data_IF_973838134468
#
_entry.id   IF_973838134468
#
_cell.length_a   1.000
_cell.length_b   1.000
_cell.length_c   1.000
_cell.angle_alpha   90.00
_cell.angle_beta   90.00
_cell.angle_gamma   90.00
#
_symmetry.space_group_name_H-M   'P 1'
#
loop_
_entity.id
_entity.type
_entity.pdbx_description
1 polymer ?
#
# COMPACT_ATOMS: atom_id res chain seq x y z
N UNK A 1 -38.18 -54.95 -14.69
CA UNK A 1 -38.17 -53.94 -15.01
C UNK A 1 -37.92 -53.19 -14.16
N UNK A 2 -37.21 -52.24 -13.89
CA UNK A 2 -37.17 -51.12 -12.45
C UNK A 2 -37.04 -50.16 -13.09
N UNK A 3 -38.90 -49.16 -12.60
CA UNK A 3 -39.08 -48.28 -13.18
C UNK A 3 -38.00 -47.10 -12.14
N UNK A 4 -36.90 -46.68 -12.74
CA UNK A 4 -36.25 -45.70 -12.02
C UNK A 4 -37.11 -43.93 -12.50
N UNK A 5 -37.37 -43.66 -10.52
CA UNK A 5 -38.05 -41.88 -10.89
C UNK A 5 -37.13 -40.83 -11.08
N UNK A 6 -38.33 -40.12 -12.02
CA UNK A 6 -37.64 -38.91 -12.76
C UNK A 6 -37.66 -38.05 -11.98
N UNK A 7 -37.64 -37.89 -10.63
CA UNK A 7 -37.79 -36.99 -9.72
C UNK A 7 -36.35 -36.43 -9.31
N UNK A 8 -34.96 -37.23 -9.17
CA UNK A 8 -33.91 -37.27 -9.11
C UNK A 8 -33.11 -35.78 -10.03
N UNK A 9 -33.30 -35.75 -10.96
CA UNK A 9 -32.56 -35.06 -11.57
C UNK A 9 -32.94 -33.36 -11.93
N UNK A 10 -33.90 -32.77 -10.51
CA UNK A 10 -34.20 -31.49 -10.63
C UNK A 10 -33.68 -30.89 -9.73
N UNK A 11 -33.37 -31.37 -8.53
CA UNK A 11 -32.50 -30.51 -7.29
C UNK A 11 -31.07 -30.42 -7.42
N UNK A 12 -30.52 -30.81 -9.00
CA UNK A 12 -28.90 -30.37 -8.62
C UNK A 12 -28.86 -29.36 -9.93
N UNK A 13 -29.69 -28.16 -10.58
CA UNK A 13 -29.02 -27.09 -11.04
C UNK A 13 -29.92 -25.99 -9.71
N UNK A 14 -30.80 -26.35 -9.04
CA UNK A 14 -31.17 -25.55 -8.30
C UNK A 14 -29.89 -25.32 -7.01
N UNK A 15 -29.33 -26.44 -6.15
CA UNK A 15 -28.26 -26.39 -5.50
C UNK A 15 -26.98 -25.52 -6.00
N UNK A 16 -26.47 -25.41 -7.25
CA UNK A 16 -25.48 -24.72 -7.84
C UNK A 16 -26.10 -23.14 -7.80
N UNK A 17 -26.77 -22.63 -8.19
CA UNK A 17 -27.11 -21.72 -7.96
C UNK A 17 -27.67 -20.65 -6.41
N UNK A 18 -27.66 -21.41 -5.47
CA UNK A 18 -27.57 -20.97 -4.18
C UNK A 18 -26.21 -20.48 -3.68
N UNK A 19 -24.54 -21.60 -4.37
CA UNK A 19 -23.40 -20.76 -4.38
C UNK A 19 -22.37 -19.20 -5.42
N UNK A 20 -23.81 -18.83 -5.80
CA UNK A 20 -22.93 -17.50 -6.17
C UNK A 20 -23.62 -16.52 -5.00
N UNK A 21 -22.98 -16.77 -4.24
CA UNK A 21 -22.68 -15.86 -3.03
C UNK A 21 -21.65 -14.79 -3.93
N UNK A 22 -22.16 -13.56 -4.26
CA UNK A 22 -21.24 -12.55 -5.11
C UNK A 22 -20.59 -12.45 -3.75
N UNK A 23 -19.08 -12.79 -4.01
CA UNK A 23 -17.60 -12.65 -3.12
C UNK A 23 -17.44 -11.22 -3.86
N UNK A 24 -17.81 -10.15 -2.96
CA UNK A 24 -17.36 -9.08 -2.85
C UNK A 24 -16.41 -9.05 -2.05
N UNK A 25 -15.28 -9.12 -3.36
CA UNK A 25 -13.99 -8.98 -3.00
C UNK A 25 -13.51 -8.29 -1.31
N UNK A 26 -13.07 -9.23 -0.12
CA UNK A 26 -12.53 -8.77 0.88
C UNK A 26 -11.71 -8.17 0.51
N UNK A 27 -11.68 -6.44 1.17
CA UNK A 27 -10.27 -5.56 1.20
C UNK A 27 -9.35 -6.61 2.56
N UNK A 28 -8.11 -5.46 1.84
CA UNK A 28 -7.30 -5.71 2.64
C UNK A 28 -6.48 -4.29 3.65
N UNK A 29 -5.94 -4.47 4.82
CA UNK A 29 -5.21 -3.27 5.15
C UNK A 29 -3.60 -3.26 4.90
N UNK A 30 -3.71 -2.09 4.37
CA UNK A 30 -2.14 -1.90 4.39
C UNK A 30 -1.61 -1.31 5.16
N UNK A 31 -0.71 -1.41 5.99
CA UNK A 31 -0.06 -0.81 6.88
C UNK A 31 1.96 -0.01 6.42
N UNK A 32 1.92 1.06 7.01
CA UNK A 32 3.50 1.33 6.95
C UNK A 32 4.28 1.42 8.27
N UNK A 33 5.08 0.45 8.26
CA UNK A 33 6.14 -0.14 9.35
C UNK A 33 7.76 0.87 8.83
N UNK A 34 8.42 1.03 9.96
CA UNK A 34 9.19 1.57 10.17
C UNK A 34 9.84 2.93 10.11
N UNK A 35 9.21 3.74 11.12
CA UNK A 35 8.93 4.95 11.16
C UNK A 35 8.77 5.09 12.74
N UNK A 36 9.10 3.62 13.49
CA UNK A 36 9.06 4.36 15.18
C UNK A 36 9.58 2.84 15.51
N UNK A 37 10.91 3.03 16.15
CA UNK A 37 11.32 1.99 17.27
C UNK A 37 10.47 0.60 17.78
N UNK A 38 9.60 1.98 18.63
CA UNK A 38 8.98 0.75 19.24
C UNK A 38 7.30 0.56 18.78
N UNK A 39 7.57 -0.22 17.71
CA UNK A 39 6.15 -0.13 16.72
C UNK A 39 6.51 -1.88 16.43
N UNK A 40 7.00 -1.98 17.27
CA UNK A 40 7.54 -3.87 17.07
C UNK A 40 8.28 -4.32 16.06
N UNK A 41 8.68 -5.56 15.80
CA UNK A 41 9.38 -6.33 14.60
C UNK A 41 8.42 -6.22 13.50
N UNK A 42 9.00 -6.40 12.05
CA UNK A 42 8.58 -6.54 11.02
C UNK A 42 7.89 -8.12 11.12
N UNK A 43 7.88 -9.10 11.93
CA UNK A 43 7.72 -10.10 11.89
C UNK A 43 6.45 -10.43 13.39
N UNK A 44 6.66 -9.93 14.09
CA UNK A 44 5.98 -9.66 15.06
C UNK A 44 4.61 -8.63 14.29
N UNK A 45 4.65 -7.63 13.75
CA UNK A 45 3.75 -6.97 12.82
C UNK A 45 2.83 -7.87 12.39
N UNK A 46 3.73 -8.72 11.18
CA UNK A 46 3.04 -9.51 10.30
C UNK A 46 2.57 -11.20 11.05
N UNK A 47 2.95 -11.26 12.52
CA UNK A 47 1.99 -12.54 13.01
C UNK A 47 0.66 -11.99 13.41
N UNK A 48 0.41 -10.40 13.28
CA UNK A 48 -0.66 -9.63 14.35
C UNK A 48 -1.92 -10.69 13.30
N UNK A 49 -1.87 -11.06 12.06
CA UNK A 49 -3.23 -11.70 10.94
C UNK A 49 -4.01 -10.26 10.82
N UNK A 50 -3.34 -9.07 11.21
CA UNK A 50 -4.21 -7.69 10.44
C UNK A 50 -4.06 -7.70 8.81
N UNK A 51 -2.70 -7.52 8.59
CA UNK A 51 -2.35 -6.53 7.64
C UNK A 51 -2.27 -7.98 6.47
N UNK A 52 -2.27 -7.46 5.06
CA UNK A 52 -1.97 -7.89 3.81
C UNK A 52 -1.01 -7.42 3.11
N UNK A 53 -0.91 -6.05 3.31
CA UNK A 53 0.51 -5.40 2.67
C UNK A 53 1.07 -4.71 3.71
N UNK A 54 2.31 -4.76 3.66
CA UNK A 54 3.61 -3.94 4.53
C UNK A 54 4.22 -3.00 3.69
N UNK A 55 4.34 -1.79 3.98
CA UNK A 55 5.41 -0.85 3.37
C UNK A 55 6.20 -0.33 4.11
N UNK A 56 7.60 -1.16 4.27
CA UNK A 56 8.48 -0.53 4.89
C UNK A 56 9.26 0.82 4.59
N UNK A 57 9.11 1.72 5.16
CA UNK A 57 9.19 3.43 5.33
C UNK A 57 10.24 3.51 6.38
N UNK A 58 11.48 4.15 5.41
CA UNK A 58 11.31 4.63 4.07
C UNK A 58 12.71 4.59 3.72
N UNK A 59 12.84 3.76 1.78
CA UNK A 59 14.15 4.49 1.33
C UNK A 59 13.92 6.28 1.14
N UNK A 60 14.45 7.00 1.78
CA UNK A 60 14.32 8.47 1.56
C UNK A 60 15.39 9.36 1.41
N UNK A 61 16.38 8.71 0.53
CA UNK A 61 17.27 9.19 0.09
C UNK A 61 17.95 9.05 -1.26
N UNK A 62 17.67 9.61 -2.23
CA UNK A 62 18.08 8.78 -3.86
C UNK A 62 17.83 9.97 -4.98
N UNK A 63 18.44 9.02 -6.06
CA UNK A 63 18.26 9.95 -7.14
C UNK A 63 19.13 11.26 -7.63
N UNK A 64 19.26 11.98 -8.65
CA UNK A 64 20.90 13.08 -8.62
C UNK A 64 21.76 12.72 -8.49
N UNK A 65 22.11 11.37 -8.46
CA UNK A 65 23.66 11.02 -8.49
C UNK A 65 23.68 10.83 -7.00
N UNK A 66 22.84 10.70 -5.51
CA UNK A 66 23.16 10.42 -4.62
C UNK A 66 23.36 8.94 -4.19
N UNK A 67 23.85 8.53 -3.07
CA UNK A 67 24.07 7.36 -2.75
C UNK A 67 22.59 7.22 -1.83
N UNK A 68 22.07 6.38 -2.21
CA UNK A 68 20.89 5.94 -1.79
C UNK A 68 20.60 5.21 -0.38
N UNK A 69 19.99 6.25 0.78
CA UNK A 69 19.86 5.90 1.94
C UNK A 69 18.80 5.24 2.77
N UNK A 70 18.38 4.65 3.33
CA UNK A 70 17.19 4.15 4.03
C UNK A 70 17.22 4.80 5.53
N UNK A 71 16.31 5.17 6.31
CA UNK A 71 15.84 5.36 7.38
C UNK A 71 14.41 4.67 8.14
N UNK A 72 14.60 3.82 9.14
CA UNK A 72 13.72 2.66 9.74
C UNK A 72 13.95 3.13 11.05
N UNK A 73 14.38 4.66 11.65
CA UNK A 73 13.93 5.14 12.72
C UNK A 73 14.28 4.35 14.14
N UNK A 74 15.36 3.51 13.86
CA UNK A 74 16.05 2.81 15.34
C UNK A 74 15.70 1.63 15.52
N UNK A 75 14.89 0.89 14.06
CA UNK A 75 14.59 -0.28 14.46
C UNK A 75 16.21 -1.01 13.41
N UNK A 76 17.04 -0.83 13.14
CA UNK A 76 18.11 -0.83 12.65
C UNK A 76 19.09 0.85 12.02
N UNK A 77 20.57 0.41 11.61
CA UNK A 77 21.23 0.96 11.43
C UNK A 77 21.73 0.98 10.06
N UNK A 78 21.03 1.47 8.89
CA UNK A 78 21.58 1.28 7.45
C UNK A 78 22.99 1.16 7.40
N UNK A 79 23.80 2.30 7.70
CA UNK A 79 25.08 2.65 7.62
C UNK A 79 26.61 1.82 7.80
N UNK A 80 26.24 0.69 8.62
CA UNK A 80 26.84 -0.34 9.06
C UNK A 80 26.14 -1.68 8.53
N UNK A 81 25.10 -1.48 7.59
CA UNK A 81 24.46 -2.99 7.16
C UNK A 81 23.70 -3.44 8.01
N UNK A 82 23.24 -2.57 9.45
CA UNK A 82 22.14 -3.53 9.98
C UNK A 82 21.04 -3.68 10.28
N UNK A 83 20.73 -3.89 8.77
CA UNK A 83 19.09 -3.45 8.41
C UNK A 83 19.17 -4.84 7.55
N UNK A 84 20.29 -5.62 7.69
CA UNK A 84 20.01 -7.15 7.29
C UNK A 84 19.38 -8.01 8.13
N UNK A 85 19.24 -8.16 9.54
CA UNK A 85 18.11 -8.34 10.34
C UNK A 85 16.68 -8.40 10.12
N UNK A 86 16.14 -7.38 8.90
CA UNK A 86 14.77 -6.90 8.91
C UNK A 86 14.07 -8.26 7.77
N UNK A 87 15.70 -9.09 6.88
CA UNK A 87 15.35 -10.00 6.01
C UNK A 87 14.39 -10.95 6.69
N UNK A 88 14.57 -11.73 7.59
CA UNK A 88 14.08 -12.34 8.24
C UNK A 88 12.47 -12.13 8.72
N UNK A 89 12.27 -11.16 8.70
CA UNK A 89 11.20 -10.57 9.35
C UNK A 89 10.13 -10.40 7.83
N UNK A 90 10.54 -9.81 6.80
CA UNK A 90 10.10 -9.77 5.47
C UNK A 90 9.67 -11.44 4.90
N UNK A 91 10.81 -12.37 5.27
CA UNK A 91 10.69 -13.80 4.71
C UNK A 91 8.81 -14.58 5.44
N UNK A 92 8.94 -14.09 6.36
CA UNK A 92 7.95 -14.56 7.83
C UNK A 92 6.82 -13.92 7.41
N UNK A 93 6.42 -12.63 6.93
CA UNK A 93 5.42 -11.98 6.20
C UNK A 93 5.32 -12.79 4.95
N UNK A 94 5.64 -12.66 3.97
CA UNK A 94 6.09 -13.37 2.46
C UNK A 94 4.92 -14.65 3.06
N UNK A 95 5.44 -15.26 3.84
CA UNK A 95 5.07 -17.12 4.07
C UNK A 95 3.59 -17.19 4.84
N UNK A 96 3.10 -15.80 4.85
CA UNK A 96 1.84 -16.12 5.34
C UNK A 96 1.07 -15.00 4.32
N UNK A 97 1.44 -15.08 3.63
CA UNK A 97 1.03 -14.44 2.05
C UNK A 97 0.82 -12.84 1.92
N UNK A 98 1.66 -12.52 3.20
CA UNK A 98 1.88 -11.01 2.87
C UNK A 98 2.23 -10.41 2.41
N UNK A 99 2.53 -9.37 0.92
CA UNK A 99 2.87 -8.47 0.52
C UNK A 99 3.72 -7.30 0.96
N UNK A 100 4.95 -7.49 0.78
CA UNK A 100 6.19 -6.71 1.64
C UNK A 100 6.64 -5.90 0.68
N UNK A 101 6.79 -4.48 0.45
CA UNK A 101 6.81 -3.40 -0.28
C UNK A 101 7.72 -2.50 0.34
N UNK A 102 8.96 -1.94 -0.40
CA UNK A 102 9.67 -0.65 0.07
C UNK A 102 8.84 0.29 -0.28
N UNK A 103 8.84 1.08 0.57
CA UNK A 103 8.14 2.95 0.41
C UNK A 103 9.28 3.48 -0.01
N UNK A 104 9.30 4.71 -1.28
CA UNK A 104 10.39 5.60 -1.11
C UNK A 104 9.73 6.72 -1.26
N UNK A 105 10.67 7.89 -0.42
CA UNK A 105 10.02 8.89 -0.20
C UNK A 105 9.97 9.42 1.39
N UNK A 106 8.34 9.64 1.44
CA UNK A 106 7.79 10.00 2.50
C UNK A 106 7.97 11.22 2.61
N UNK A 107 7.50 11.93 3.72
CA UNK A 107 7.38 13.76 4.16
C UNK A 107 8.49 14.15 4.34
N UNK A 108 9.11 13.04 5.21
CA UNK A 108 11.26 13.49 5.14
C UNK A 108 12.07 12.89 4.75
N UNK A 109 13.06 13.51 3.76
CA UNK A 109 14.25 13.13 3.10
C UNK A 109 14.73 14.20 2.16
N UNK A 110 15.50 13.32 1.25
CA UNK A 110 16.19 14.07 0.08
C UNK A 110 16.05 13.45 -1.30
N UNK A 111 15.00 13.42 -1.98
CA UNK A 111 15.32 12.47 -2.90
C UNK A 111 14.45 13.18 -3.66
N UNK A 112 14.78 12.89 -5.45
CA UNK A 112 14.91 13.71 -6.53
C UNK A 112 15.04 12.57 -7.50
N UNK A 113 14.17 12.80 -8.84
CA UNK A 113 14.81 12.52 -10.29
C UNK A 113 15.03 13.40 -11.18
N UNK A 114 16.68 13.34 -11.61
CA UNK A 114 17.14 14.93 -12.39
C UNK A 114 16.78 14.60 -13.78
N UNK A 115 16.35 13.59 -14.69
CA UNK A 115 16.54 12.72 -15.84
C UNK A 115 15.65 11.35 -15.94
N UNK A 116 15.70 10.79 -16.81
CA UNK A 116 15.08 9.67 -17.41
C UNK A 116 16.19 8.54 -17.07
N UNK A 117 17.48 9.06 -17.41
CA UNK A 117 18.68 8.51 -17.01
C UNK A 117 18.82 7.93 -15.66
N UNK A 118 18.64 9.42 -14.73
CA UNK A 118 18.38 9.14 -13.61
C UNK A 118 17.56 8.19 -13.18
N UNK A 119 16.28 8.15 -13.47
CA UNK A 119 15.26 6.91 -13.01
C UNK A 119 15.63 5.76 -13.41
N UNK A 120 16.37 5.58 -14.58
CA UNK A 120 16.71 3.92 -15.28
C UNK A 120 17.87 3.94 -13.87
N UNK A 121 19.10 4.11 -13.24
CA UNK A 121 19.58 4.44 -12.29
C UNK A 121 18.91 4.23 -11.02
N UNK A 122 18.16 4.68 -10.61
CA UNK A 122 17.23 4.09 -9.64
C UNK A 122 16.55 3.08 -9.43
N UNK A 123 16.03 2.70 -10.96
CA UNK A 123 15.39 1.51 -10.98
C UNK A 123 16.56 0.42 -11.05
N UNK A 124 17.45 0.45 -11.80
CA UNK A 124 18.61 -0.72 -11.37
C UNK A 124 18.90 -1.08 -10.21
N UNK A 125 19.12 0.26 -9.38
CA UNK A 125 19.51 -0.37 -8.01
C UNK A 125 18.31 -0.73 -6.91
N UNK A 126 17.01 -0.34 -6.80
CA UNK A 126 16.15 -1.04 -6.36
C UNK A 126 15.83 -2.66 -7.19
N UNK A 127 15.94 -2.68 -8.11
CA UNK A 127 16.00 -4.34 -8.83
C UNK A 127 16.96 -4.44 -8.14
N UNK A 128 18.35 -4.49 -7.67
CA UNK A 128 19.49 -5.40 -7.55
C UNK A 128 19.87 -5.39 -6.33
N UNK A 129 19.55 -4.52 -5.16
CA UNK A 129 19.16 -4.17 -3.50
C UNK A 129 17.95 -4.44 -3.23
N UNK A 130 16.98 -4.62 -3.56
CA UNK A 130 15.88 -4.96 -3.10
C UNK A 130 14.55 -5.78 -3.52
N UNK A 131 14.95 -6.03 -4.85
CA UNK A 131 13.98 -7.24 -5.32
C UNK A 131 14.86 -8.53 -6.05
N UNK A 132 14.75 -8.72 -7.32
CA UNK A 132 15.00 -10.06 -8.30
C UNK A 132 16.45 -10.00 -8.95
N UNK A 133 17.15 -8.96 -8.60
CA UNK A 133 18.45 -8.59 -9.52
C UNK A 133 19.57 -8.98 -8.33
N UNK A 134 21.01 -8.72 -8.43
CA UNK A 134 22.10 -8.96 -7.51
C UNK A 134 22.75 -7.95 -7.50
N UNK A 135 23.38 -8.14 -5.96
CA UNK A 135 24.38 -6.88 -5.36
C UNK A 135 24.86 -8.06 -4.49
N UNK A 136 25.87 -7.86 -3.75
CA UNK A 136 26.77 -7.83 -2.87
C UNK A 136 26.39 -7.53 -1.78
N UNK A 137 25.57 -6.01 -1.70
CA UNK A 137 25.65 -5.66 -0.64
C UNK A 137 23.93 -5.17 -0.40
N UNK A 138 23.38 -5.67 -0.19
CA UNK A 138 21.67 -5.89 -0.41
C UNK A 138 21.56 -5.32 1.42
N UNK A 139 20.81 -4.11 1.24
CA UNK A 139 20.59 -2.82 2.45
C UNK A 139 19.51 -3.98 3.60
N UNK A 140 18.80 -4.62 2.88
CA UNK A 140 17.41 -5.67 3.82
C UNK A 140 18.03 -7.25 3.75
N UNK A 141 19.41 -7.51 3.82
CA UNK A 141 19.92 -9.28 3.77
C UNK A 141 19.59 -9.81 2.43
N UNK A 142 18.84 -10.74 1.86
CA UNK A 142 19.29 -11.59 0.88
C UNK A 142 17.47 -11.59 0.97
N UNK A 143 16.34 -10.94 1.54
CA UNK A 143 14.80 -10.76 0.86
C UNK A 143 14.98 -10.20 -0.20
N UNK A 144 13.51 -11.15 -0.59
CA UNK A 144 13.71 -10.32 -2.16
C UNK A 144 11.80 -9.45 -1.98
N UNK A 145 11.99 -8.46 -1.70
CA UNK A 145 10.44 -7.58 -1.69
C UNK A 145 9.56 -7.98 -2.99
N UNK A 146 7.95 -7.85 -2.80
CA UNK A 146 7.23 -8.28 -3.60
C UNK A 146 7.02 -6.89 -4.80
N UNK A 147 7.39 -5.61 -4.30
CA UNK A 147 7.43 -4.33 -4.81
C UNK A 147 7.54 -3.27 -3.92
N UNK A 148 7.49 -1.98 -5.10
CA UNK A 148 7.75 -0.88 -4.66
C UNK A 148 6.62 0.40 -4.57
N UNK A 149 6.60 0.65 -3.19
CA UNK A 149 5.91 1.61 -3.26
C UNK A 149 5.96 3.52 -3.33
N UNK A 150 5.30 3.99 -3.98
CA UNK A 150 6.09 5.64 -4.11
C UNK A 150 5.19 6.61 -3.76
N UNK A 151 5.62 6.74 -2.43
CA UNK A 151 5.06 7.88 -1.43
C UNK A 151 5.89 9.14 -1.13
N UNK A 152 6.06 9.73 -2.80
CA UNK A 152 6.54 10.86 -3.46
C UNK A 152 5.87 12.20 -2.51
N UNK A 153 6.19 13.18 -1.64
CA UNK A 153 5.14 14.12 -1.26
C UNK A 153 5.96 15.42 -1.43
N UNK A 154 7.56 15.36 -2.07
CA UNK A 154 8.34 16.26 -1.89
C UNK A 154 9.58 16.58 -3.07
N UNK A 155 9.93 17.34 -3.54
CA UNK A 155 11.39 17.23 -4.58
C UNK A 155 10.76 17.34 -5.99
N UNK A 156 10.92 16.68 -7.00
CA UNK A 156 10.76 16.89 -7.95
C UNK A 156 9.82 16.37 -8.96
N UNK A 157 8.75 16.64 -9.25
CA UNK A 157 7.36 15.95 -10.27
C UNK A 157 7.60 15.11 -11.03
N UNK A 158 8.89 15.49 -11.44
CA UNK A 158 9.67 14.90 -13.17
C UNK A 158 9.59 13.46 -12.99
N UNK A 159 9.82 12.60 -14.02
CA UNK A 159 10.25 10.84 -14.10
C UNK A 159 10.29 10.05 -13.19
N UNK A 160 8.78 9.98 -12.76
CA UNK A 160 8.47 8.94 -11.33
C UNK A 160 7.41 8.30 -12.55
N UNK A 161 6.52 8.51 -13.64
CA UNK A 161 6.45 7.79 -14.72
C UNK A 161 7.77 6.81 -15.44
N UNK A 162 8.75 7.65 -15.05
CA UNK A 162 9.61 6.85 -16.16
C UNK A 162 10.17 5.62 -15.29
N UNK A 163 10.48 5.86 -13.92
CA UNK A 163 11.15 4.71 -12.72
C UNK A 163 9.44 3.94 -12.92
N UNK A 164 8.92 4.48 -12.98
CA UNK A 164 7.84 3.47 -12.76
C UNK A 164 7.36 1.91 -14.31
N UNK A 165 7.77 2.78 -15.31
CA UNK A 165 7.92 2.21 -16.50
C UNK A 165 8.93 1.15 -16.42
N UNK A 166 10.39 1.60 -15.72
CA UNK A 166 11.27 0.39 -15.93
C UNK A 166 11.45 -0.48 -14.99
N UNK A 167 10.86 -0.36 -13.89
CA UNK A 167 10.46 -0.72 -13.08
C UNK A 167 9.28 -2.38 -13.36
N UNK A 168 8.36 -1.79 -14.26
CA UNK A 168 7.39 -2.74 -15.29
C UNK A 168 8.04 -3.65 -15.88
N UNK A 169 9.67 -3.45 -15.87
CA UNK A 169 9.97 -3.89 -17.44
C UNK A 169 10.96 -5.44 -16.52
N UNK A 170 11.49 -5.30 -15.48
CA UNK A 170 12.12 -6.75 -15.10
C UNK A 170 11.40 -7.88 -15.03
N UNK A 171 11.89 -8.95 -15.40
CA UNK A 171 11.80 -9.90 -16.18
C UNK A 171 10.84 -10.69 -15.32
N UNK A 172 10.78 -10.48 -13.59
CA UNK A 172 9.53 -11.07 -12.45
C UNK A 172 8.32 -10.14 -12.84
N UNK A 173 7.86 -10.41 -12.41
CA UNK A 173 6.47 -9.26 -11.49
C UNK A 173 6.96 -8.94 -10.51
N UNK A 174 6.73 -7.10 -10.51
CA UNK A 174 7.62 -6.12 -9.23
C UNK A 174 5.97 -5.53 -9.14
N UNK A 175 5.39 -5.29 -7.96
CA UNK A 175 4.53 -4.97 -7.90
C UNK A 175 4.23 -3.40 -7.91
N UNK A 176 3.58 -2.29 -8.47
CA UNK A 176 4.12 -1.16 -8.40
C UNK A 176 2.59 -0.44 -7.13
N UNK A 177 2.54 -0.05 -6.32
CA UNK A 177 2.18 0.56 -5.45
C UNK A 177 2.62 2.48 -5.37
N UNK A 178 1.51 3.43 -5.03
CA UNK A 178 1.73 4.46 -4.99
C UNK A 178 1.16 5.21 -3.65
N UNK A 179 0.78 6.32 -3.13
CA UNK A 179 0.67 6.94 -1.86
C UNK A 179 0.52 8.38 -2.67
N UNK A 180 -0.50 8.71 -3.10
CA UNK A 180 -0.63 10.10 -3.59
C UNK A 180 -2.12 10.65 -2.45
N UNK A 181 -1.34 11.96 -2.48
CA UNK A 181 -2.42 13.02 -1.81
C UNK A 181 -3.76 13.00 -1.98
N UNK A 182 -5.09 12.96 -1.36
CA UNK A 182 -6.35 13.32 -1.95
C UNK A 182 -6.61 14.21 -3.02
N UNK A 183 -6.27 15.39 -3.18
CA UNK A 183 -6.40 16.41 -4.04
C UNK A 183 -6.26 15.63 -5.60
N UNK A 184 -7.10 15.77 -6.76
CA UNK A 184 -6.73 15.22 -8.13
C UNK A 184 -6.67 16.11 -8.78
N UNK A 185 -5.68 16.25 -9.81
CA UNK A 185 -4.99 15.20 -10.28
C UNK A 185 -3.88 15.68 -8.44
N UNK A 186 -3.03 14.43 -8.21
CA UNK A 186 -2.16 14.74 -7.15
C UNK A 186 -0.51 15.39 -8.05
N UNK A 187 -0.14 15.76 -7.18
CA UNK A 187 0.88 17.11 -8.11
C UNK A 187 1.84 16.53 -8.30
N UNK A 188 2.01 15.05 -7.44
CA UNK A 188 3.75 14.80 -7.64
C UNK A 188 3.73 13.38 -8.55
N UNK A 189 2.71 12.62 -7.88
CA UNK A 189 2.40 11.72 -8.99
C UNK A 189 1.66 11.23 -10.03
N UNK A 190 0.74 12.39 -10.23
CA UNK A 190 -0.04 12.66 -11.54
C UNK A 190 0.02 12.10 -12.69
N UNK A 191 1.32 12.45 -12.99
CA UNK A 191 1.82 11.89 -14.63
C UNK A 191 2.26 10.09 -14.25
N UNK A 192 2.98 9.32 -13.28
CA UNK A 192 3.37 8.37 -12.92
C UNK A 192 2.11 7.33 -12.99
N UNK A 193 1.15 7.65 -12.11
CA UNK A 193 -0.45 7.11 -12.04
C UNK A 193 -1.14 6.94 -13.52
N UNK A 194 -1.04 7.99 -14.47
CA UNK A 194 -1.35 8.30 -15.67
C UNK A 194 -0.94 6.81 -16.39
N UNK A 195 0.32 6.55 -16.26
CA UNK A 195 0.56 5.24 -17.12
C UNK A 195 -0.21 4.22 -16.97
N UNK A 196 -0.68 4.01 -15.81
CA UNK A 196 -2.10 2.41 -15.80
C UNK A 196 -0.87 1.29 -15.14
N UNK A 197 0.27 1.32 -14.99
CA UNK A 197 0.92 0.16 -14.46
C UNK A 197 1.47 -0.02 -12.75
N UNK A 198 0.04 0.87 -12.13
CA UNK A 198 -0.01 0.81 -10.72
C UNK A 198 -1.22 -0.09 -10.39
N UNK A 199 -0.50 -1.30 -9.64
CA UNK A 199 -1.13 -2.83 -8.91
C UNK A 199 -2.49 -2.20 -7.90
N UNK A 200 -1.79 -1.09 -6.71
CA UNK A 200 -1.89 -0.64 -5.18
C UNK A 200 -2.31 1.20 -5.56
N UNK A 201 -2.86 1.39 -4.91
CA UNK A 201 -3.24 3.08 -5.16
C UNK A 201 -3.57 3.50 -3.72
N UNK A 202 -2.49 3.66 -2.84
CA UNK A 202 -3.20 3.99 -1.55
C UNK A 202 -3.25 5.91 -1.30
N UNK A 203 -4.53 6.37 -1.27
CA UNK A 203 -4.66 7.57 -1.41
C UNK A 203 -4.70 8.14 -0.40
N UNK A 204 -4.15 9.10 0.19
CA UNK A 204 -4.23 9.80 1.32
C UNK A 204 -5.35 10.69 1.93
N UNK A 205 -6.37 10.41 2.75
CA UNK A 205 -7.48 11.27 2.78
C UNK A 205 -7.75 11.83 3.70
N UNK A 206 -6.13 12.60 4.52
CA UNK A 206 -5.78 13.33 5.35
C UNK A 206 -4.85 14.26 4.98
N UNK A 207 -4.78 15.16 5.71
CA UNK A 207 -4.49 16.62 5.30
C UNK A 207 -4.91 17.37 4.65
N UNK A 208 -5.68 17.51 4.12
CA UNK A 208 -6.06 18.12 3.10
C UNK A 208 -7.55 18.36 2.96
N UNK A 209 -7.92 19.36 3.81
CA UNK A 209 -9.67 19.87 4.16
C UNK A 209 -10.21 19.70 2.76
N UNK A 210 -9.94 19.88 1.24
CA UNK A 210 -10.88 19.73 0.70
C UNK A 210 -11.19 18.16 -0.20
N UNK A 211 -10.81 16.93 0.31
CA UNK A 211 -11.37 15.82 -0.44
C UNK A 211 -10.83 14.65 1.05
N UNK A 212 -10.76 15.53 2.65
CA UNK A 212 -10.58 14.36 3.45
C UNK A 212 -12.07 14.25 4.47
N UNK A 213 -12.35 13.59 5.29
CA UNK A 213 -13.76 13.59 6.02
C UNK A 213 -13.17 14.76 7.30
N UNK A 214 -14.29 15.38 7.39
CA UNK A 214 -14.45 16.00 8.49
C UNK A 214 -15.44 15.83 9.47
N UNK A 215 -15.37 16.63 10.98
CA UNK A 215 -16.27 15.55 11.38
C UNK A 215 -17.92 15.65 11.51
N UNK A 216 -18.62 14.73 10.98
CA UNK A 216 -20.08 14.55 10.75
C UNK A 216 -19.83 14.94 9.58
N UNK A 217 -19.35 15.03 8.69
CA UNK A 217 -19.16 15.26 7.11
C UNK A 217 -18.69 14.61 6.36
N UNK A 218 -19.03 13.29 5.41
CA UNK A 218 -18.60 12.03 4.83
C UNK A 218 -18.32 13.01 3.08
N UNK A 219 -19.25 14.14 3.08
CA UNK A 219 -19.46 14.07 1.25
C UNK A 219 -18.00 14.71 0.81
N UNK A 220 -17.14 15.48 1.43
CA UNK A 220 -15.68 15.64 0.91
C UNK A 220 -14.44 14.71 0.48
N UNK A 221 -14.99 13.66 0.91
CA UNK A 221 -14.38 12.05 0.79
C UNK A 221 -14.77 11.55 0.13
N UNK A 222 -16.07 11.36 0.09
CA UNK A 222 -16.99 10.07 -1.03
C UNK A 222 -17.05 10.71 -2.39
N UNK A 223 -17.05 12.24 -2.41
CA UNK A 223 -16.94 12.90 -4.01
C UNK A 223 -15.34 12.34 -4.53
N UNK A 224 -14.43 13.05 -3.56
CA UNK A 224 -13.57 12.34 -4.18
C UNK A 224 -12.89 10.94 -3.95
N UNK A 225 -13.18 9.69 -3.28
CA UNK A 225 -13.24 8.84 -3.11
C UNK A 225 -13.95 8.75 -4.67
N UNK A 226 -14.93 8.60 -5.29
CA UNK A 226 -15.37 8.64 -6.42
C UNK A 226 -14.53 9.15 -7.60
N UNK A 227 -13.83 9.77 -7.56
CA UNK A 227 -13.22 11.10 -8.64
C UNK A 227 -12.04 10.07 -8.65
N UNK A 228 -11.25 9.27 -7.49
CA UNK A 228 -9.96 8.25 -7.42
C UNK A 228 -10.21 6.96 -8.45
N UNK A 229 -11.52 6.27 -8.17
CA UNK A 229 -11.56 5.41 -8.70
C UNK A 229 -12.29 5.47 -9.81
N UNK A 230 -12.81 6.54 -10.78
CA UNK A 230 -13.55 6.72 -12.11
C UNK A 230 -12.55 7.19 -12.90
N UNK A 231 -10.90 7.66 -12.28
CA UNK A 231 -10.28 8.61 -13.20
C UNK A 231 -8.68 7.77 -12.98
N UNK A 232 -8.21 6.91 -12.35
CA UNK A 232 -6.99 6.52 -12.76
C UNK A 232 -7.50 5.16 -12.91
N UNK A 233 -6.24 4.24 -14.19
CA UNK A 233 -6.13 3.02 -14.68
C UNK A 233 -5.72 2.18 -13.88
N UNK A 234 -5.76 2.21 -12.21
CA UNK A 234 -5.41 1.18 -10.96
C UNK A 234 -5.54 -0.62 -10.90
N UNK A 235 -4.69 -1.17 -10.91
CA UNK A 235 -5.71 -2.51 -10.13
C UNK A 235 -6.63 -2.01 -8.66
N UNK A 236 -6.47 -1.46 -8.06
CA UNK A 236 -6.80 -1.52 -6.50
C UNK A 236 -6.68 -0.43 -5.95
N UNK A 237 -7.51 0.77 -5.32
CA UNK A 237 -7.50 2.07 -4.33
C UNK A 237 -7.90 1.71 -3.23
N UNK A 238 -7.26 2.18 -2.46
CA UNK A 238 -7.38 1.86 -0.80
C UNK A 238 -7.51 3.51 -0.14
N UNK A 239 -8.20 3.23 0.85
CA UNK A 239 -8.75 4.88 1.34
C UNK A 239 -7.59 4.79 2.74
N UNK A 240 -6.68 5.55 2.37
CA UNK A 240 -5.68 5.59 3.04
C UNK A 240 -6.01 7.03 4.18
N UNK A 241 -5.67 6.34 5.47
CA UNK A 241 -6.23 7.15 6.86
C UNK A 241 -4.84 7.11 8.05
N UNK A 242 -4.89 7.99 8.67
CA UNK A 242 -4.04 7.95 9.91
C UNK A 242 -5.22 6.95 10.86
N UNK A 243 -4.29 6.43 11.64
CA UNK A 243 -4.30 5.24 12.21
C UNK A 243 -4.93 5.75 13.71
N UNK A 244 -4.41 7.07 14.13
CA UNK A 244 -4.75 7.64 15.41
C UNK A 244 -5.07 9.02 15.07
N UNK A 245 -5.81 10.09 15.96
CA UNK A 245 -6.33 11.50 15.89
C UNK A 245 -4.29 12.31 15.87
N UNK A 246 -3.67 11.70 16.22
CA UNK A 246 -2.10 11.90 16.77
C UNK A 246 -1.11 11.66 15.30
N UNK A 247 -1.75 10.53 14.80
CA UNK A 247 -1.12 10.09 12.91
C UNK A 247 -1.17 11.23 12.07
N UNK A 248 -1.99 12.69 12.57
CA UNK A 248 -1.75 13.51 10.89
C UNK A 248 -2.68 15.09 11.77
N UNK A 249 -2.41 16.23 11.34
CA UNK A 249 -2.75 16.99 11.40
C UNK A 249 -4.61 17.04 11.02
N UNK A 250 -5.11 16.38 10.87
CA UNK A 250 -6.91 16.03 10.45
C UNK A 250 -7.05 15.32 9.41
N UNK A 251 -7.77 14.93 9.29
CA UNK A 251 -8.66 14.06 8.65
C UNK A 251 -8.78 12.59 9.08
N UNK A 252 -8.68 12.23 10.46
CA UNK A 252 -8.85 11.25 11.24
C UNK A 252 -10.34 10.41 11.41
N UNK A 253 -10.71 9.14 11.02
CA UNK A 253 -12.08 9.47 10.66
C UNK A 253 -12.31 7.90 12.12
N UNK A 254 -13.44 8.12 12.99
CA UNK A 254 -13.63 7.61 14.00
C UNK A 254 -13.60 5.84 13.65
N UNK A 255 -13.42 4.92 14.05
CA UNK A 255 -13.89 3.61 13.54
C UNK A 255 -15.32 3.26 13.35
N UNK A 256 -16.01 3.85 14.27
CA UNK A 256 -18.05 3.42 14.18
C UNK A 256 -18.08 4.32 12.68
N UNK A 257 -17.93 5.30 12.85
CA UNK A 257 -18.26 6.21 11.42
C UNK A 257 -17.67 5.63 10.33
N UNK A 258 -16.14 5.27 10.32
CA UNK A 258 -15.52 4.25 8.89
C UNK A 258 -16.53 3.27 8.73
N UNK A 259 -16.82 2.26 9.51
CA UNK A 259 -17.26 1.25 9.11
C UNK A 259 -18.57 1.30 9.22
N UNK A 260 -20.05 2.06 9.63
CA UNK A 260 -21.28 2.37 9.36
C UNK A 260 -21.62 3.31 7.96
N UNK A 261 -20.60 4.11 8.42
CA UNK A 261 -20.72 5.19 6.82
C UNK A 261 -20.05 5.56 5.72
N UNK A 262 -19.04 5.23 6.08
CA UNK A 262 -18.21 5.12 4.31
C UNK A 262 -17.84 3.97 3.91
N UNK A 263 -16.95 3.09 4.88
CA UNK A 263 -16.90 1.69 4.13
C UNK A 263 -18.10 1.21 3.20
N UNK A 264 -18.93 1.35 3.97
CA UNK A 264 -20.70 0.55 2.93
C UNK A 264 -20.73 1.44 1.68
N UNK A 265 -20.66 2.49 1.78
CA UNK A 265 -20.53 3.45 0.30
C UNK A 265 -19.17 3.20 -0.53
N UNK A 266 -17.74 2.58 0.13
CA UNK A 266 -16.73 2.98 -1.18
C UNK A 266 -16.41 1.59 -1.41
N UNK A 267 -16.94 0.44 -0.94
CA UNK A 267 -17.02 -1.37 -0.97
C UNK A 267 -17.89 -1.16 -2.43
N UNK A 268 -18.97 -0.50 -2.57
CA UNK A 268 -19.05 -0.65 -3.84
C UNK A 268 -18.42 -0.42 -5.48
N UNK A 269 -17.66 0.17 -5.29
CA UNK A 269 -16.81 0.33 -6.11
C UNK A 269 -15.60 -0.81 -6.68
N UNK A 270 -15.61 -1.39 -8.25
CA UNK A 270 -15.03 -2.68 -8.24
C UNK A 270 -13.26 -2.55 -8.16
N UNK A 271 -12.81 -0.88 -8.03
CA UNK A 271 -11.45 -0.65 -7.73
C UNK A 271 -11.26 -0.76 -6.20
N UNK A 272 -11.96 -0.50 -5.49
CA UNK A 272 -12.04 -0.75 -3.64
C UNK A 272 -10.94 -1.93 -3.56
N UNK A 273 -10.12 -1.80 -3.06
CA UNK A 273 -8.62 -2.67 -2.41
C UNK A 273 -8.88 -2.94 -0.94
N UNK A 274 -9.27 -1.81 -0.11
CA UNK A 274 -9.25 -1.74 1.53
C UNK A 274 -9.16 -0.55 1.99
N UNK A 275 -8.31 -0.42 3.14
CA UNK A 275 -7.39 0.46 3.78
C UNK A 275 -6.37 0.67 3.74
N UNK A 276 -5.60 1.79 3.99
CA UNK A 276 -4.20 1.59 4.07
C UNK A 276 -3.93 2.82 5.94
N UNK A 277 -3.23 2.25 6.18
CA UNK A 277 -3.38 3.12 7.44
C UNK A 277 -1.87 3.90 7.85
N UNK A 278 -1.26 4.77 7.86
CA UNK A 278 -0.22 6.04 8.39
C UNK A 278 -0.77 5.41 10.35
N UNK A 279 0.31 5.28 11.18
CA UNK A 279 1.11 4.25 10.79
C UNK A 279 0.88 2.48 11.62
N UNK A 280 1.76 1.84 12.19
CA UNK A 280 1.65 0.83 12.63
C UNK A 280 1.96 0.82 14.25
N UNK A 281 2.58 2.13 14.40
CA UNK A 281 3.03 2.93 15.94
C UNK A 281 1.85 2.97 16.47
N UNK A 282 0.94 4.00 15.71
CA UNK A 282 -0.54 4.71 15.80
C UNK A 282 -1.57 3.31 15.59
N UNK A 283 -1.21 2.42 15.20
CA UNK A 283 -1.94 1.50 15.44
C UNK A 283 -2.24 0.51 16.30
N UNK A 284 -0.59 0.06 16.41
CA UNK A 284 -1.00 -0.29 17.65
C UNK A 284 -1.03 0.90 19.29
N UNK A 285 -0.90 1.92 18.68
CA UNK A 285 -1.51 2.60 20.42
C UNK A 285 -3.33 2.97 20.47
N UNK A 286 -3.93 3.06 19.13
CA UNK A 286 -5.21 3.82 18.96
C UNK A 286 -6.19 2.04 19.03
N UNK A 287 -5.39 0.90 18.62
CA UNK A 287 -6.05 -0.83 17.88
C UNK A 287 -7.18 -0.03 17.03
N UNK A 288 -6.63 0.72 15.98
CA UNK A 288 -7.59 1.17 14.86
C UNK A 288 -7.57 -0.03 13.87
N UNK A 289 -6.89 -0.87 13.49
CA UNK A 289 -6.98 -2.16 12.88
C UNK A 289 -7.65 -3.00 13.36
N UNK A 290 -7.66 -3.70 14.65
CA UNK A 290 -8.69 -4.68 14.66
C UNK A 290 -10.17 -4.37 15.38
N UNK A 291 -9.97 -3.12 15.76
CA UNK A 291 -11.39 -2.24 15.36
C UNK A 291 -12.18 -2.08 13.92
N UNK A 292 -11.83 -2.37 13.19
CA UNK A 292 -12.08 -2.00 11.23
C UNK A 292 -11.83 -3.20 10.51
N UNK A 293 -11.00 -4.35 10.53
CA UNK A 293 -10.88 -5.33 10.30
C UNK A 293 -11.61 -6.33 9.60
N UNK A 294 -12.76 -6.64 9.97
CA UNK A 294 -13.92 -7.28 9.82
C UNK A 294 -15.10 -6.48 9.18
N UNK A 295 -15.11 -5.13 9.03
CA UNK A 295 -15.64 -4.08 8.21
C UNK A 295 -14.92 -4.17 6.96
N UNK A 296 -13.35 -4.34 6.78
CA UNK A 296 -12.75 -4.17 5.49
C UNK A 296 -12.96 -4.82 4.09
#
# INVERSE_FOLDING_TARGET
>A
MAKYSQTTLLLLPLLVLLLIKSSHAAGGISIYWGQNGNEGTLAQTCATGRYAYVNIAFLNKFGNGQTPEMNLAGHCNPANGGCTIVSGGIKSCQQQGIKVLLSLGGGIGNYTLASKGDAKNVADYLWNNFLGGQSSSRPLGDAVLDGIDFDIEQGSTLYWEDLARFLSKYGRKVYLAAAPQCPFPDSNLGTALNTGLFDYVWVQFYNNRPCQYSSGNTTNLLNSWNRWTTSIDAGKIFLGLPAAPSAAGSGYIPPDVLTSQILPVIKKSPKYGGVMLWSKYWDDQNGYSPSIISSV
#
